data_IF_974160433566
#
_entry.id   IF_974160433566
#
_cell.length_a   1.000
_cell.length_b   1.000
_cell.length_c   1.000
_cell.angle_alpha   90.00
_cell.angle_beta   90.00
_cell.angle_gamma   90.00
#
_symmetry.space_group_name_H-M   'P 1'
#
loop_
_entity.id
_entity.type
_entity.pdbx_description
1 polymer ?
#
# COMPACT_ATOMS: atom_id res chain seq x y z
N UNK A 1 -26.41 -13.29 -6.09
CA UNK A 1 -25.88 -13.05 -4.96
C UNK A 1 -24.84 -14.12 -4.27
N UNK A 2 -23.35 -13.72 -4.93
CA UNK A 2 -21.71 -13.61 -4.40
C UNK A 2 -22.20 -13.59 -2.54
N UNK A 3 -22.06 -14.59 -1.80
CA UNK A 3 -22.03 -14.70 -0.60
C UNK A 3 -20.27 -14.60 -0.03
N UNK A 4 -20.15 -13.08 0.03
CA UNK A 4 -18.65 -12.92 0.44
C UNK A 4 -18.20 -13.76 1.54
N UNK A 5 -17.84 -14.50 1.53
CA UNK A 5 -17.10 -15.27 2.61
C UNK A 5 -16.56 -14.71 3.39
N UNK A 6 -17.00 -14.44 4.64
CA UNK A 6 -16.61 -14.32 6.06
C UNK A 6 -15.54 -14.43 6.98
N UNK A 7 -14.64 -15.27 6.38
CA UNK A 7 -13.81 -16.17 6.67
C UNK A 7 -12.16 -15.41 7.71
N UNK A 8 -12.73 -14.34 7.90
CA UNK A 8 -11.93 -13.87 9.00
C UNK A 8 -10.56 -13.59 8.34
N UNK A 9 -10.12 -13.43 7.53
CA UNK A 9 -8.76 -13.01 6.22
C UNK A 9 -8.63 -11.62 7.13
N UNK A 10 -9.35 -10.53 6.65
CA UNK A 10 -8.79 -8.86 6.84
C UNK A 10 -8.24 -8.98 8.56
N UNK A 11 -9.68 -9.42 9.07
CA UNK A 11 -9.58 -9.46 10.24
C UNK A 11 -8.21 -9.74 11.17
N UNK A 12 -8.07 -11.25 10.46
CA UNK A 12 -6.64 -11.48 11.22
C UNK A 12 -5.66 -10.70 10.58
N UNK A 13 -5.53 -10.59 9.18
CA UNK A 13 -4.39 -9.65 8.98
C UNK A 13 -4.19 -7.95 9.85
N UNK A 14 -5.49 -7.41 9.89
CA UNK A 14 -5.26 -6.26 10.89
C UNK A 14 -4.93 -6.25 12.18
N UNK A 15 -5.22 -7.43 12.82
CA UNK A 15 -4.94 -7.61 14.58
C UNK A 15 -3.66 -8.01 14.49
N UNK A 16 -2.83 -8.86 13.20
CA UNK A 16 -1.76 -8.92 13.18
C UNK A 16 -0.60 -7.30 13.08
N UNK A 17 -0.93 -6.54 12.11
CA UNK A 17 -0.97 -5.14 11.55
C UNK A 17 -1.00 -4.31 13.11
N UNK A 18 -1.56 -4.60 14.03
CA UNK A 18 -1.75 -3.53 15.09
C UNK A 18 -2.54 -2.89 14.55
N UNK A 19 -4.07 -2.67 13.49
CA UNK A 19 -5.03 -1.75 13.46
C UNK A 19 -6.09 -2.21 13.68
N UNK A 20 -6.37 -3.10 14.38
CA UNK A 20 -8.11 -3.70 14.85
C UNK A 20 -7.98 -2.78 16.25
N UNK A 21 -8.48 -2.08 16.24
CA UNK A 21 -9.10 -0.73 16.67
C UNK A 21 -10.45 -1.28 17.35
N UNK A 22 -11.50 -2.34 16.76
CA UNK A 22 -12.91 -2.39 16.83
C UNK A 22 -12.89 -3.94 17.69
N UNK A 23 -11.49 -4.49 18.07
CA UNK A 23 -12.01 -6.00 19.23
C UNK A 23 -10.39 -5.82 20.46
N UNK A 24 -10.55 -7.13 21.10
CA UNK A 24 -9.71 -7.40 22.04
C UNK A 24 -9.39 -8.40 21.25
N UNK A 25 -7.54 -8.31 21.01
CA UNK A 25 -7.05 -9.15 20.52
C UNK A 25 -6.20 -9.88 21.49
N UNK A 26 -6.10 -11.57 21.46
CA UNK A 26 -5.30 -11.81 22.71
C UNK A 26 -5.02 -13.05 21.54
N UNK A 27 -3.77 -13.20 22.56
CA UNK A 27 -2.48 -14.48 22.25
C UNK A 27 -0.97 -13.80 21.99
N UNK A 28 -0.12 -14.50 21.40
CA UNK A 28 1.22 -13.54 21.32
C UNK A 28 1.91 -13.67 20.26
N UNK A 29 2.02 -12.76 20.16
CA UNK A 29 2.27 -12.08 18.72
C UNK A 29 4.31 -11.83 18.91
N UNK A 30 5.14 -13.38 18.02
CA UNK A 30 7.04 -12.77 17.81
C UNK A 30 6.57 -12.30 16.58
N UNK A 31 7.93 -11.48 16.68
CA UNK A 31 8.67 -10.97 15.70
C UNK A 31 10.41 -11.82 15.51
N UNK A 32 10.65 -12.08 14.93
CA UNK A 32 11.95 -13.47 14.69
C UNK A 32 12.31 -13.87 16.05
N UNK A 33 10.96 -14.62 16.46
CA UNK A 33 11.13 -15.39 17.86
C UNK A 33 10.83 -14.74 19.03
N UNK A 34 10.62 -13.34 19.39
CA UNK A 34 10.78 -12.19 20.30
C UNK A 34 9.59 -11.92 20.28
N UNK A 35 8.69 -11.76 21.55
CA UNK A 35 7.39 -11.75 22.10
C UNK A 35 7.65 -10.07 21.87
N UNK A 36 7.06 -9.30 20.92
CA UNK A 36 7.11 -7.92 20.79
C UNK A 36 5.76 -8.08 19.95
N UNK A 37 5.49 -5.98 20.03
CA UNK A 37 4.44 -5.34 19.72
C UNK A 37 4.77 -5.12 17.97
N UNK A 38 3.95 -5.47 17.20
CA UNK A 38 3.93 -4.72 15.93
C UNK A 38 4.00 -3.24 15.56
N UNK A 39 2.89 -2.88 16.37
CA UNK A 39 3.50 -1.42 16.50
C UNK A 39 4.22 -0.52 16.79
N UNK A 40 5.30 -1.14 16.88
CA UNK A 40 6.74 -0.55 17.71
C UNK A 40 7.22 -0.22 15.89
N UNK A 41 6.93 -1.37 14.86
CA UNK A 41 7.59 -1.23 14.11
C UNK A 41 6.97 -0.85 12.93
N UNK A 42 5.71 0.36 13.43
CA UNK A 42 4.52 0.79 11.87
C UNK A 42 5.42 1.31 11.49
N UNK A 43 6.98 2.01 10.83
CA UNK A 43 7.38 2.48 9.84
C UNK A 43 8.17 1.49 9.22
N UNK A 44 8.31 0.17 9.52
CA UNK A 44 9.21 -1.12 8.84
C UNK A 44 7.89 -1.92 8.24
N UNK A 45 6.36 -1.74 8.33
CA UNK A 45 5.11 -2.86 8.33
C UNK A 45 4.09 -2.06 7.38
N UNK A 46 4.40 -2.28 5.97
CA UNK A 46 3.48 -1.65 5.34
C UNK A 46 2.36 -2.33 4.97
N UNK A 47 1.01 -1.87 5.28
CA UNK A 47 -0.32 -2.53 5.19
C UNK A 47 -0.61 -1.84 3.98
N UNK A 48 -1.32 -2.67 3.22
CA UNK A 48 -2.06 -2.36 2.01
C UNK A 48 -3.73 -3.04 2.50
N UNK A 49 -4.40 -1.75 2.50
CA UNK A 49 -5.96 -1.79 2.65
C UNK A 49 -6.81 -2.78 1.62
N UNK A 50 -7.74 -3.30 1.65
CA UNK A 50 -8.42 -3.31 0.42
C UNK A 50 -9.59 -2.93 -0.56
N UNK A 51 -10.00 -1.32 0.46
CA UNK A 51 -10.08 0.06 -0.63
C UNK A 51 -8.94 0.61 -0.84
N UNK A 52 -9.11 1.38 -2.19
CA UNK A 52 -8.26 2.41 -2.39
C UNK A 52 -8.13 3.43 -1.96
N UNK A 53 -6.45 3.96 -1.46
CA UNK A 53 -6.65 5.27 -0.89
C UNK A 53 -6.03 6.16 -1.24
N UNK A 54 -6.38 6.27 -2.58
CA UNK A 54 -5.74 7.09 -3.45
C UNK A 54 -6.39 8.55 -3.81
N UNK A 55 -5.82 9.46 -4.49
CA UNK A 55 -6.41 10.80 -4.80
C UNK A 55 -6.82 10.11 -6.65
N UNK A 56 -7.54 10.06 -6.82
CA UNK A 56 -8.59 9.39 -7.83
C UNK A 56 -8.07 10.41 -9.24
N UNK A 57 -8.65 11.41 -8.81
CA UNK A 57 -8.54 12.42 -9.70
C UNK A 57 -6.63 13.08 -10.31
N UNK A 58 -5.77 12.46 -9.15
CA UNK A 58 -4.11 12.81 -9.94
C UNK A 58 -3.46 11.77 -10.27
N UNK A 59 -3.03 12.01 -11.44
CA UNK A 59 -1.81 11.10 -12.04
C UNK A 59 -0.81 9.98 -10.99
N UNK A 60 -0.55 8.59 -11.09
CA UNK A 60 0.27 7.88 -10.95
C UNK A 60 1.73 8.29 -9.90
N UNK A 61 2.34 8.97 -11.14
CA UNK A 61 3.45 10.39 -10.74
C UNK A 61 2.84 11.11 -9.50
N UNK A 62 1.66 12.05 -9.06
CA UNK A 62 1.29 12.84 -8.88
C UNK A 62 1.21 12.27 -6.89
N UNK A 63 0.74 11.12 -6.88
CA UNK A 63 0.06 10.02 -5.73
C UNK A 63 1.86 9.79 -5.40
N UNK A 64 2.29 9.29 -6.78
CA UNK A 64 3.56 8.76 -5.80
C UNK A 64 4.46 10.06 -5.62
N UNK A 65 4.09 11.29 -5.77
CA UNK A 65 5.16 12.35 -5.76
C UNK A 65 4.44 13.03 -4.01
N UNK A 66 3.71 12.99 -3.98
CA UNK A 66 2.74 12.99 -3.28
C UNK A 66 3.09 12.19 -1.72
N UNK A 67 2.88 11.30 -1.50
CA UNK A 67 3.56 10.41 -1.03
C UNK A 67 4.88 10.40 -0.11
N UNK A 68 5.46 10.43 -1.53
CA UNK A 68 6.57 10.74 -1.00
C UNK A 68 7.17 12.30 -0.06
N UNK A 69 6.52 13.23 -0.73
CA UNK A 69 6.72 14.52 0.16
C UNK A 69 6.05 14.67 1.44
N UNK A 70 5.21 13.26 1.74
CA UNK A 70 4.63 13.63 2.96
C UNK A 70 5.35 12.56 4.13
N UNK A 71 5.52 11.45 3.39
CA UNK A 71 6.33 10.14 3.88
C UNK A 71 8.00 10.02 4.32
N UNK A 72 8.80 10.98 3.24
CA UNK A 72 10.12 11.24 3.96
C UNK A 72 9.98 12.02 4.54
N UNK A 73 11.67 11.98 4.85
CA UNK A 73 12.62 12.96 6.18
C UNK A 73 12.23 14.43 4.98
N UNK A 74 11.82 15.81 6.15
CA UNK A 74 11.72 16.67 5.27
C UNK A 74 12.91 17.06 4.90
N UNK A 75 14.05 17.00 5.52
CA UNK A 75 15.36 17.33 5.21
C UNK A 75 16.15 16.43 3.89
N UNK A 76 15.16 15.83 3.45
CA UNK A 76 15.80 15.14 2.12
C UNK A 76 15.57 16.12 1.06
N UNK A 77 16.22 16.59 -0.08
CA UNK A 77 16.22 17.04 -1.17
C UNK A 77 15.24 16.94 -2.00
N UNK A 78 14.37 17.85 -2.49
CA UNK A 78 13.58 17.07 -3.59
C UNK A 78 13.93 16.31 -4.69
N UNK A 79 14.73 16.85 -5.47
CA UNK A 79 15.92 15.86 -6.30
C UNK A 79 15.88 14.19 -5.10
N UNK A 80 16.36 14.63 -4.34
CA UNK A 80 16.19 12.66 -4.29
C UNK A 80 15.16 12.04 -3.60
N UNK A 81 14.25 13.32 -3.67
CA UNK A 81 12.13 12.57 -3.13
C UNK A 81 12.00 12.09 -4.92
N UNK A 82 12.44 12.85 -6.07
CA UNK A 82 12.10 12.84 -7.29
C UNK A 82 12.76 10.99 -7.70
N UNK A 83 14.23 10.55 -7.20
CA UNK A 83 14.74 9.96 -7.77
C UNK A 83 13.73 8.56 -7.13
N UNK A 84 13.65 8.47 -5.72
CA UNK A 84 12.93 7.64 -5.09
C UNK A 84 12.04 7.31 -5.87
N UNK A 85 10.86 8.46 -6.11
CA UNK A 85 9.22 8.04 -6.95
C UNK A 85 10.02 7.40 -8.33
N UNK A 86 11.16 7.85 -9.60
CA UNK A 86 11.58 7.21 -10.62
C UNK A 86 11.70 6.09 -10.23
N UNK A 87 12.91 5.55 -8.73
CA UNK A 87 12.80 4.14 -8.86
C UNK A 87 11.59 3.17 -8.08
N UNK A 88 10.74 3.88 -7.76
CA UNK A 88 9.77 3.13 -7.56
C UNK A 88 8.70 2.95 -8.59
N UNK A 89 8.63 3.63 -9.56
CA UNK A 89 7.66 3.75 -11.15
C UNK A 89 8.79 2.63 -11.56
N UNK A 90 9.76 2.46 -11.71
CA UNK A 90 10.72 1.27 -12.72
C UNK A 90 10.46 -0.25 -12.06
N UNK A 91 10.88 0.23 -10.58
CA UNK A 91 10.61 -1.25 -9.74
C UNK A 91 9.13 -1.82 -10.15
N UNK A 92 7.95 -0.95 -10.02
CA UNK A 92 6.50 -1.35 -10.34
C UNK A 92 6.31 -1.31 -11.85
N UNK A 93 6.75 -1.13 -12.91
CA UNK A 93 6.59 -1.38 -14.05
C UNK A 93 5.50 -0.27 -14.44
N UNK A 94 5.20 0.68 -13.82
CA UNK A 94 4.47 1.83 -14.06
C UNK A 94 4.77 2.51 -15.24
N UNK A 95 5.64 2.27 -16.16
CA UNK A 95 6.29 3.30 -16.87
C UNK A 95 5.32 3.67 -18.04
N UNK A 96 4.40 2.76 -18.30
CA UNK A 96 3.10 2.86 -19.43
C UNK A 96 2.25 4.02 -19.01
N UNK A 97 2.12 3.81 -17.22
CA UNK A 97 0.71 4.55 -17.35
C UNK A 97 0.77 6.06 -16.11
N UNK A 98 2.35 6.01 -15.85
CA UNK A 98 3.02 7.23 -15.04
C UNK A 98 2.00 8.78 -15.02
N UNK A 99 1.60 9.14 -16.13
CA UNK A 99 0.83 10.19 -16.61
C UNK A 99 -0.81 9.97 -16.56
N UNK A 100 -1.03 9.00 -16.50
CA UNK A 100 -2.69 8.34 -16.70
C UNK A 100 -3.24 8.48 -15.42
N UNK A 101 -4.42 9.38 -15.72
CA UNK A 101 -5.06 9.20 -13.63
C UNK A 101 -5.78 7.84 -13.44
N UNK A 102 -5.42 7.90 -12.41
CA UNK A 102 -5.99 6.73 -11.40
C UNK A 102 -7.47 6.25 -11.79
N UNK A 103 -8.75 7.38 -11.88
CA UNK A 103 -10.04 6.76 -11.93
C UNK A 103 -10.66 6.45 -11.13
N UNK A 104 -11.66 6.44 -11.50
CA UNK A 104 -12.67 5.20 -11.18
C UNK A 104 -12.99 4.19 -11.40
N UNK A 105 -14.07 3.16 -10.61
CA UNK A 105 -15.02 2.07 -11.60
C UNK A 105 -15.57 2.27 -12.76
N UNK A 106 -16.12 3.65 -12.47
CA UNK A 106 -17.64 4.41 -13.66
C UNK A 106 -16.50 5.40 -14.53
N UNK A 107 -15.57 5.55 -13.99
CA UNK A 107 -14.29 6.32 -14.92
C UNK A 107 -13.00 6.01 -15.38
N UNK A 108 -13.31 5.47 -16.38
CA UNK A 108 -11.83 4.91 -17.54
C UNK A 108 -10.50 5.26 -16.99
N UNK A 109 -9.94 4.41 -15.76
CA UNK A 109 -8.74 4.47 -14.81
C UNK A 109 -7.98 3.28 -15.13
N UNK A 110 -6.50 2.94 -14.44
CA UNK A 110 -5.58 2.44 -14.50
C UNK A 110 -6.46 0.66 -14.12
N UNK A 111 -7.67 0.89 -13.48
CA UNK A 111 -8.29 -0.23 -12.52
C UNK A 111 -7.75 -1.44 -13.27
N UNK A 112 -7.92 -1.97 -14.56
CA UNK A 112 -7.99 -2.90 -15.24
C UNK A 112 -6.23 -3.55 -16.32
N UNK A 113 -5.70 -3.05 -15.98
CA UNK A 113 -3.85 -3.04 -16.36
C UNK A 113 -3.20 -3.62 -15.48
N UNK A 114 -3.32 -3.69 -14.25
CA UNK A 114 -2.73 -4.18 -12.98
C UNK A 114 -2.52 -5.97 -13.39
N UNK A 115 -2.94 -6.49 -13.78
CA UNK A 115 -2.89 -7.90 -14.26
C UNK A 115 -1.09 -8.04 -13.58
N UNK A 116 -0.62 -8.50 -12.41
CA UNK A 116 0.67 -8.99 -12.19
C UNK A 116 0.82 -10.27 -12.77
N UNK A 117 2.13 -10.33 -13.57
CA UNK A 117 2.45 -11.15 -13.88
C UNK A 117 2.46 -12.55 -13.12
N UNK A 118 3.19 -13.58 -13.64
CA UNK A 118 3.19 -14.52 -12.59
C UNK A 118 4.02 -14.56 -12.42
N UNK A 119 4.77 -14.80 -11.14
CA UNK A 119 6.10 -15.17 -10.45
C UNK A 119 6.66 -16.35 -11.26
N UNK A 120 7.46 -16.12 -11.64
CA UNK A 120 8.55 -17.29 -12.53
C UNK A 120 8.83 -18.50 -11.58
N UNK A 121 9.13 -19.47 -11.22
CA UNK A 121 9.33 -20.98 -10.48
C UNK A 121 10.55 -20.32 -10.26
#
# INVERSE_FOLDING_TARGET
MSRACRSGKTTFLTALASRAYYGHTTGTIKMNGRVDSVAKYKKLVGFVPQEDVMLRELTVHENLMHSALTRLPAFLPLKTKQAVVAAVIDALGLGDCVHSTIGDEDTRGISGVLSVPPIPP
#
